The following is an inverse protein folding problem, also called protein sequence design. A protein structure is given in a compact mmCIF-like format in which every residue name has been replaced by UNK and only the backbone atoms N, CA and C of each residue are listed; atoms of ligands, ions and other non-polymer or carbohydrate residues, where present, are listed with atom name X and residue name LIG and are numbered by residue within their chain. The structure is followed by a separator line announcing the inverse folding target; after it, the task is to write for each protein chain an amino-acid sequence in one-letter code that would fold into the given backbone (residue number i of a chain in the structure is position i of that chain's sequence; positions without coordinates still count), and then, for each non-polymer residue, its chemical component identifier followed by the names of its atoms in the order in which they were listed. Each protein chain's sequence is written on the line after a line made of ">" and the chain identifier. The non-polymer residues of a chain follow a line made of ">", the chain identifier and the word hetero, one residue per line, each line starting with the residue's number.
data_IF_344655040092
#
_entry.id   IF_344655040092
#
_cell.length_a   1.000
_cell.length_b   1.000
_cell.length_c   1.000
_cell.angle_alpha   90.00
_cell.angle_beta   90.00
_cell.angle_gamma   90.00
#
_symmetry.space_group_name_H-M   'P 1'
#
loop_
_entity.id
_entity.type
_entity.pdbx_description
1 polymer ?
#
# COMPACT_ATOMS: atom_id res chain seq x y z
N UNK A 1 11.35 -3.74 -2.27
CA UNK A 1 10.23 -2.96 -2.07
C UNK A 1 8.74 -4.10 -1.55
N UNK A 2 8.92 -3.54 0.10
CA UNK A 2 7.48 -4.20 0.62
C UNK A 2 6.02 -4.33 -0.24
N UNK A 3 6.00 -2.95 -0.96
CA UNK A 3 4.28 -3.27 -1.57
C UNK A 3 4.74 -4.26 -2.78
N UNK A 4 5.71 -4.05 -3.35
CA UNK A 4 6.04 -4.82 -4.52
C UNK A 4 6.21 -6.02 -4.81
N UNK A 5 6.66 -6.78 -3.23
CA UNK A 5 6.49 -7.43 -3.11
C UNK A 5 5.71 -8.69 -3.20
N UNK A 6 4.18 -7.95 -2.96
CA UNK A 6 2.90 -8.55 -2.55
C UNK A 6 2.23 -8.22 -3.13
N UNK A 7 2.38 -7.53 -4.75
CA UNK A 7 1.47 -7.66 -5.81
C UNK A 7 2.38 -7.58 -7.08
N UNK A 8 2.97 -9.37 -7.38
CA UNK A 8 3.48 -9.59 -8.50
C UNK A 8 3.34 -9.67 -9.46
N UNK A 9 3.67 -8.66 -10.49
CA UNK A 9 3.47 -7.86 -11.88
C UNK A 9 3.57 -6.46 -12.03
N UNK A 10 3.40 -6.19 -10.62
CA UNK A 10 3.22 -4.54 -10.12
C UNK A 10 4.43 -4.29 -10.57
N UNK A 11 4.55 -2.50 -11.14
CA UNK A 11 6.14 -1.65 -11.11
C UNK A 11 6.09 -0.65 -10.07
N UNK A 12 7.09 0.37 -9.97
CA UNK A 12 6.65 1.09 -9.00
C UNK A 12 5.77 2.17 -9.61
N UNK A 13 5.99 2.28 -10.78
CA UNK A 13 4.77 3.45 -11.30
C UNK A 13 3.47 3.39 -10.91
N UNK A 14 3.32 1.98 -10.51
CA UNK A 14 1.56 1.51 -9.90
C UNK A 14 1.22 1.78 -8.72
N UNK A 15 1.95 2.11 -7.80
CA UNK A 15 2.46 2.24 -6.55
C UNK A 15 2.33 3.92 -6.12
N UNK A 16 1.30 4.57 -5.37
CA UNK A 16 1.17 5.59 -4.71
C UNK A 16 1.17 5.67 -3.47
N UNK A 17 2.01 6.54 -2.50
CA UNK A 17 2.09 5.99 -1.46
C UNK A 17 2.08 7.83 -0.54
N UNK A 18 1.45 7.81 0.22
CA UNK A 18 1.32 9.24 0.98
C UNK A 18 2.13 8.94 2.23
N UNK A 19 2.53 9.82 3.04
CA UNK A 19 3.11 9.82 4.77
C UNK A 19 1.65 10.75 5.40
N UNK A 20 0.89 9.93 6.28
CA UNK A 20 -0.22 10.28 6.99
C UNK A 20 0.45 10.19 8.70
N UNK A 21 -0.49 11.29 9.64
CA UNK A 21 -0.45 10.63 10.88
C UNK A 21 -1.88 10.44 11.44
N UNK A 22 -1.77 8.95 12.08
CA UNK A 22 -3.21 8.50 12.24
C UNK A 22 -2.83 8.00 13.59
N UNK A 23 -3.45 8.40 14.72
CA UNK A 23 -3.75 8.33 16.24
C UNK A 23 -2.33 8.88 16.49
N UNK A 24 -1.87 9.65 16.87
CA UNK A 24 -0.30 9.88 17.02
C UNK A 24 1.41 9.01 16.67
N UNK A 25 0.53 8.29 15.18
CA UNK A 25 1.49 7.66 14.18
C UNK A 25 1.77 8.09 13.54
N UNK A 26 3.15 8.34 12.98
CA UNK A 26 2.77 8.36 11.35
C UNK A 26 3.25 7.01 10.68
N UNK A 27 2.09 6.81 9.42
CA UNK A 27 2.13 5.83 8.55
C UNK A 27 2.47 6.37 7.25
N UNK A 28 2.37 5.13 6.80
CA UNK A 28 2.57 5.21 5.06
C UNK A 28 0.89 4.46 4.32
N UNK A 29 0.05 5.54 3.72
CA UNK A 29 -1.00 5.22 3.28
C UNK A 29 -0.76 4.80 1.78
N UNK A 30 -1.13 4.00 1.41
CA UNK A 30 -1.16 3.87 -0.50
C UNK A 30 -1.39 2.97 -0.97
N UNK A 31 -1.77 3.01 -2.56
CA UNK A 31 -2.39 2.03 -3.30
C UNK A 31 -1.26 1.30 -4.04
N UNK A 32 -1.80 0.61 -5.16
CA UNK A 32 -1.12 -0.39 -5.72
C UNK A 32 -2.24 -0.75 -7.20
N UNK A 33 -2.39 0.24 -8.27
CA UNK A 33 -3.45 -0.76 -9.12
C UNK A 33 -2.37 -1.22 -10.43
N UNK A 34 -2.96 -2.85 -10.05
CA UNK A 34 -2.16 -3.83 -11.13
C UNK A 34 -3.77 -4.85 -11.42
N UNK A 35 -3.46 -5.18 -12.50
CA UNK A 35 -4.75 -6.07 -13.55
C UNK A 35 -5.87 -5.83 -13.42
N UNK A 36 -5.90 -5.10 -12.99
CA UNK A 36 -7.95 -4.16 -12.79
C UNK A 36 -8.13 -4.81 -11.30
N UNK A 37 -7.02 -4.32 -10.82
CA UNK A 37 -7.50 -4.74 -8.93
C UNK A 37 -6.29 -3.45 -8.41
N UNK A 38 -7.11 -2.91 -7.25
CA UNK A 38 -6.65 -2.15 -6.59
C UNK A 38 -6.46 -2.55 -5.17
N UNK A 39 -4.92 -2.50 -4.56
CA UNK A 39 -4.67 -3.12 -3.27
C UNK A 39 -4.30 -0.99 -2.55
N UNK A 40 -5.01 -1.34 -1.29
CA UNK A 40 -4.95 -0.44 -0.61
C UNK A 40 -4.16 -0.57 0.70
N UNK A 41 -3.11 -0.14 0.82
CA UNK A 41 -2.57 -0.15 2.05
C UNK A 41 -2.02 0.58 3.78
N UNK A 42 -1.85 0.06 4.73
CA UNK A 42 -1.21 1.11 5.69
C UNK A 42 -0.09 0.17 6.26
N UNK A 43 1.13 1.53 6.44
CA UNK A 43 2.45 0.86 6.65
C UNK A 43 3.09 1.74 7.87
N UNK A 44 3.38 1.09 9.31
CA UNK A 44 3.86 1.36 10.23
C UNK A 44 5.16 2.48 9.56
N UNK A 45 5.30 3.61 9.86
CA UNK A 45 6.36 4.25 9.55
C UNK A 45 7.78 4.21 10.51
N UNK A 46 7.18 3.26 11.70
CA UNK A 46 8.87 3.16 12.73
C UNK A 46 9.14 1.78 12.43
N UNK A 47 8.04 1.22 12.41
CA UNK A 47 8.74 -0.42 12.13
C UNK A 47 8.35 -1.53 11.01
N UNK A 48 7.90 -0.71 9.80
CA UNK A 48 7.78 -1.12 8.12
C UNK A 48 6.74 -2.20 8.37
N UNK A 49 6.04 -2.90 9.67
CA UNK A 49 5.09 -3.68 9.14
C UNK A 49 3.66 -3.32 8.68
N UNK A 50 2.85 -4.08 7.93
CA UNK A 50 1.39 -4.07 6.83
C UNK A 50 0.89 -3.89 8.55
N UNK A 51 -0.30 -2.30 8.69
CA UNK A 51 -1.21 -2.47 9.39
C UNK A 51 -2.35 -2.79 9.08
N UNK A 52 -2.56 -2.45 7.89
CA UNK A 52 -3.46 -2.91 6.84
C UNK A 52 -3.27 -3.19 5.46
N UNK A 53 -4.52 -3.80 5.03
CA UNK A 53 -4.17 -4.54 3.42
C UNK A 53 -5.41 -5.14 2.78
N UNK A 54 -6.05 -4.21 2.11
CA UNK A 54 -7.79 -4.41 1.70
C UNK A 54 -7.31 -4.44 -0.27
N UNK A 55 -8.32 -5.13 -0.96
CA UNK A 55 -8.04 -5.88 -2.08
C UNK A 55 -9.30 -5.35 -2.86
N UNK A 56 -9.62 -4.75 -4.09
CA UNK A 56 -10.74 -4.04 -4.82
C UNK A 56 -10.74 -4.57 -5.94
N UNK A 57 -11.68 -5.68 -6.48
CA UNK A 57 -11.73 -6.15 -8.13
C UNK A 57 -12.17 -4.91 -8.51
N UNK A 58 -12.01 -4.62 -10.12
CA UNK A 58 -12.58 -3.71 -10.68
C UNK A 58 -13.00 -4.51 -11.88
N UNK A 59 -14.04 -4.60 -12.50
CA UNK A 59 -14.57 -5.11 -13.52
C UNK A 59 -14.22 -4.15 -15.09
#
# INVERSE_FOLDING_TARGET
>A
QLVLDRVPGASSEDVRIEQERDDGRDVYEGEVYCNRTEHEFTIDASTGDFIEWSVDYQE
#
